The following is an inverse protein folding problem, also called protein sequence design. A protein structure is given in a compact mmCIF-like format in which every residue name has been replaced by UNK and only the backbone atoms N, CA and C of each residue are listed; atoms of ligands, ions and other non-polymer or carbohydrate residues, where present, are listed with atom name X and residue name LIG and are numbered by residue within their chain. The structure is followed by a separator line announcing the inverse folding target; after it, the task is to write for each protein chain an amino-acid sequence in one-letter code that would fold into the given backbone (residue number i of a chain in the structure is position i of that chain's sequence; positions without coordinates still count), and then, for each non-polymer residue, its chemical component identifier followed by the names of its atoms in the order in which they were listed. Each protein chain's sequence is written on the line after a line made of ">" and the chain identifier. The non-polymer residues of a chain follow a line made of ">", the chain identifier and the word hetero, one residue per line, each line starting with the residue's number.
data_IF_825087460791
#
_entry.id   IF_825087460791
#
_cell.length_a   1.000
_cell.length_b   1.000
_cell.length_c   1.000
_cell.angle_alpha   90.00
_cell.angle_beta   90.00
_cell.angle_gamma   90.00
#
_symmetry.space_group_name_H-M   'P 1'
#
loop_
_entity.id
_entity.type
_entity.pdbx_description
1 polymer ?
#
# COMPACT_ATOMS: atom_id res chain seq x y z
N UNK A 1 -6.15 26.43 -52.65
CA UNK A 1 -5.79 24.94 -51.54
C UNK A 1 -5.12 25.30 -50.60
N UNK A 2 -4.72 25.69 -49.19
CA UNK A 2 -4.35 25.74 -48.00
C UNK A 2 -4.75 26.46 -47.07
N UNK A 3 -5.48 25.99 -46.20
CA UNK A 3 -6.09 26.78 -45.01
C UNK A 3 -6.56 25.16 -43.81
N UNK A 4 -7.10 24.42 -44.05
CA UNK A 4 -7.77 23.38 -43.20
C UNK A 4 -7.33 23.13 -42.16
N UNK A 5 -5.85 22.92 -42.48
CA UNK A 5 -4.74 22.03 -41.26
C UNK A 5 -4.16 21.90 -40.37
N UNK A 6 -4.65 24.06 -39.63
CA UNK A 6 -4.34 24.61 -38.62
C UNK A 6 -5.53 25.12 -38.05
N UNK A 7 -6.67 24.78 -37.67
CA UNK A 7 -7.86 24.74 -37.15
C UNK A 7 -7.89 23.28 -36.93
N UNK A 8 -7.72 22.37 -36.89
CA UNK A 8 -7.74 21.01 -36.54
C UNK A 8 -6.43 21.32 -35.62
N UNK A 9 -5.07 21.04 -35.27
CA UNK A 9 -4.46 21.35 -34.66
C UNK A 9 -4.67 22.22 -32.85
N UNK A 10 -5.31 23.21 -33.33
CA UNK A 10 -5.64 24.63 -32.74
C UNK A 10 -6.86 24.11 -31.91
N UNK A 11 -7.91 23.14 -32.11
CA UNK A 11 -9.24 22.66 -31.57
C UNK A 11 -8.46 21.03 -30.74
N UNK A 12 -7.95 20.58 -31.30
CA UNK A 12 -6.70 19.64 -30.29
C UNK A 12 -6.45 20.21 -29.18
N UNK A 13 -5.55 21.13 -28.90
CA UNK A 13 -4.22 21.37 -28.05
C UNK A 13 -5.56 22.22 -27.33
N UNK A 14 -6.80 22.76 -27.52
CA UNK A 14 -7.89 23.67 -26.62
C UNK A 14 -8.49 22.31 -26.01
N UNK A 15 -8.88 21.23 -26.63
CA UNK A 15 -9.41 19.98 -25.94
C UNK A 15 -8.72 19.73 -25.10
N UNK A 16 -7.34 19.37 -25.61
CA UNK A 16 -6.27 18.60 -24.42
C UNK A 16 -5.98 19.70 -23.34
N UNK A 17 -6.00 20.78 -23.60
CA UNK A 17 -5.63 21.83 -22.32
C UNK A 17 -6.72 21.72 -21.72
N UNK A 18 -7.91 21.97 -21.88
CA UNK A 18 -9.47 21.55 -21.46
C UNK A 18 -9.41 20.28 -20.63
N UNK A 19 -9.38 19.65 -21.06
CA UNK A 19 -9.54 18.41 -20.45
C UNK A 19 -8.57 18.20 -19.33
N UNK A 20 -7.46 18.51 -19.38
CA UNK A 20 -6.13 18.94 -18.14
C UNK A 20 -6.90 19.89 -17.40
N UNK A 21 -7.12 20.83 -17.52
CA UNK A 21 -8.04 21.89 -16.75
C UNK A 21 -9.12 21.29 -16.09
N UNK A 22 -9.69 20.51 -16.79
CA UNK A 22 -11.36 19.84 -16.22
C UNK A 22 -11.37 18.76 -15.15
N UNK A 23 -10.11 18.43 -14.94
CA UNK A 23 -9.25 17.57 -13.53
C UNK A 23 -10.18 18.61 -12.59
N UNK A 24 -11.34 19.33 -12.44
CA UNK A 24 -11.45 20.29 -11.46
C UNK A 24 -13.08 19.42 -10.89
N UNK A 25 -13.09 19.79 -9.60
CA UNK A 25 -14.07 19.82 -8.43
C UNK A 25 -15.09 18.76 -8.73
N UNK A 26 -16.30 18.45 -9.95
CA UNK A 26 -16.79 17.35 -9.91
C UNK A 26 -16.58 16.11 -9.64
N UNK A 27 -14.99 15.63 -9.75
CA UNK A 27 -14.75 14.06 -9.23
C UNK A 27 -14.48 13.64 -8.09
N UNK A 28 -14.22 14.53 -7.76
CA UNK A 28 -14.13 14.60 -5.76
C UNK A 28 -15.16 13.59 -5.43
N UNK A 29 -16.72 14.54 -5.39
CA UNK A 29 -17.92 13.69 -4.70
C UNK A 29 -17.96 12.50 -5.74
N UNK A 30 -17.65 12.05 -6.45
CA UNK A 30 -17.84 10.74 -6.98
C UNK A 30 -16.58 9.71 -6.45
N UNK A 31 -15.23 10.14 -6.62
CA UNK A 31 -14.51 9.81 -5.72
C UNK A 31 -14.55 9.24 -4.62
N UNK A 32 -14.93 10.06 -3.54
CA UNK A 32 -15.41 9.76 -1.98
C UNK A 32 -17.10 8.96 -2.09
N UNK A 33 -17.90 9.22 -3.24
CA UNK A 33 -19.35 8.73 -2.47
C UNK A 33 -18.84 7.20 -2.42
N UNK A 34 -19.82 6.65 -0.70
CA UNK A 34 -19.16 5.18 -0.64
C UNK A 34 -20.62 4.50 -1.45
N UNK A 35 -20.71 3.37 -1.88
CA UNK A 35 -21.77 2.80 -2.77
C UNK A 35 -21.66 1.50 -1.67
N UNK A 36 -23.25 1.07 -2.20
CA UNK A 36 -23.25 -0.08 -1.48
C UNK A 36 -22.04 -1.72 -1.90
N UNK A 37 -21.59 -0.96 -3.01
CA UNK A 37 -20.52 -2.02 -3.88
C UNK A 37 -19.24 -1.88 -3.43
N UNK A 38 -18.58 -0.97 -3.02
CA UNK A 38 -17.67 -0.47 -2.40
C UNK A 38 -17.58 -0.88 -1.14
N UNK A 39 -18.70 -0.55 -0.14
CA UNK A 39 -18.42 -0.93 1.46
C UNK A 39 -18.45 -2.69 1.22
N UNK A 40 -19.13 -3.48 -0.17
CA UNK A 40 -19.35 -4.62 0.39
C UNK A 40 -17.46 -5.47 -0.44
N UNK A 41 -16.88 -4.61 -1.32
CA UNK A 41 -15.40 -5.03 -1.12
C UNK A 41 -14.66 -4.64 -0.51
N UNK A 42 -14.90 -3.47 0.35
CA UNK A 42 -13.88 -3.27 1.56
C UNK A 42 -14.51 -4.10 2.80
N UNK A 43 -15.33 -4.90 3.12
CA UNK A 43 -15.56 -5.52 3.56
C UNK A 43 -15.19 -7.16 3.25
N UNK A 44 -15.09 -7.74 2.06
CA UNK A 44 -14.23 -9.02 1.77
C UNK A 44 -12.77 -8.50 2.00
N UNK A 45 -12.44 -7.38 1.77
CA UNK A 45 -10.83 -7.02 1.58
C UNK A 45 -10.41 -7.07 3.25
N UNK A 46 -11.16 -6.41 4.20
CA UNK A 46 -11.47 -6.61 5.43
C UNK A 46 -11.24 -8.38 5.94
N UNK A 47 -11.96 -9.00 5.59
CA UNK A 47 -12.13 -10.67 6.13
C UNK A 47 -11.26 -11.35 5.13
N UNK A 48 -10.48 -11.18 3.98
CA UNK A 48 -9.31 -11.41 3.70
C UNK A 48 -7.86 -11.13 4.38
N UNK A 49 -8.24 -10.02 4.97
CA UNK A 49 -6.39 -9.08 5.21
C UNK A 49 -6.33 -10.28 6.87
N UNK A 50 -7.51 -10.50 7.57
CA UNK A 50 -7.56 -11.08 8.67
C UNK A 50 -7.25 -12.68 8.03
N UNK A 51 -8.07 -13.20 7.41
CA UNK A 51 -7.50 -14.39 6.93
C UNK A 51 -6.18 -14.53 6.41
N UNK A 52 -5.64 -13.61 5.80
CA UNK A 52 -4.08 -13.19 5.19
C UNK A 52 -3.11 -13.21 6.36
N UNK A 53 -3.64 -12.50 7.54
CA UNK A 53 -2.72 -12.56 8.60
C UNK A 53 -2.63 -13.70 9.55
N UNK A 54 -3.60 -14.55 9.51
CA UNK A 54 -3.61 -15.80 10.36
C UNK A 54 -2.70 -16.86 9.30
N UNK A 55 -2.26 -17.07 8.10
CA UNK A 55 -1.70 -17.46 7.84
C UNK A 55 -0.18 -17.01 7.84
N UNK A 56 -0.37 -15.80 7.67
CA UNK A 56 1.15 -15.08 8.07
C UNK A 56 1.74 -15.72 9.56
N UNK A 57 0.87 -15.32 10.58
CA UNK A 57 1.09 -15.69 11.91
C UNK A 57 1.30 -17.46 11.91
N UNK A 58 0.38 -18.42 11.42
CA UNK A 58 0.69 -19.34 11.41
C UNK A 58 1.69 -20.26 10.18
N UNK A 59 1.65 -19.96 9.19
CA UNK A 59 2.47 -20.05 7.75
C UNK A 59 4.18 -19.72 7.92
N UNK A 60 4.11 -18.49 8.22
CA UNK A 60 5.39 -17.67 8.35
C UNK A 60 5.86 -17.55 9.85
N UNK A 61 5.23 -17.99 10.47
CA UNK A 61 6.04 -17.90 12.30
C UNK A 61 7.69 -18.13 12.07
N UNK A 62 8.33 -19.11 11.16
CA UNK A 62 9.47 -19.30 11.39
C UNK A 62 10.24 -18.61 10.33
N UNK A 63 9.76 -17.24 9.83
CA UNK A 63 10.43 -16.24 9.18
C UNK A 63 10.65 -14.70 9.72
N UNK A 64 10.54 -15.00 11.18
CA UNK A 64 10.49 -13.95 12.38
C UNK A 64 11.66 -13.63 12.66
N UNK A 65 12.27 -12.48 12.00
CA UNK A 65 13.29 -11.65 12.67
C UNK A 65 13.66 -10.78 13.50
N UNK A 66 14.44 -11.30 14.49
CA UNK A 66 14.97 -10.46 15.89
C UNK A 66 13.31 -10.63 16.94
N UNK A 67 12.76 -11.95 16.70
CA UNK A 67 11.75 -12.18 17.90
C UNK A 67 10.30 -11.44 17.27
N UNK A 68 10.42 -10.38 16.73
CA UNK A 68 8.99 -9.43 16.31
C UNK A 68 9.27 -9.25 14.69
N UNK A 69 10.11 -8.84 14.62
CA UNK A 69 9.70 -8.24 12.82
C UNK A 69 8.98 -9.62 12.14
N UNK A 70 7.87 -9.80 11.37
CA UNK A 70 7.41 -10.86 11.26
C UNK A 70 6.80 -10.57 9.18
N UNK A 71 7.34 -11.09 8.34
CA UNK A 71 6.42 -10.84 7.10
C UNK A 71 5.76 -11.40 7.07
N UNK A 72 4.32 -10.41 6.92
CA UNK A 72 3.12 -10.95 6.28
C UNK A 72 2.82 -10.75 5.05
N UNK A 73 2.07 -11.23 4.57
CA UNK A 73 1.18 -11.10 2.89
C UNK A 73 0.12 -10.45 3.21
N UNK A 74 -0.58 -9.96 4.50
CA UNK A 74 -2.04 -8.99 4.42
C UNK A 74 -1.76 -7.82 3.76
N UNK A 75 -0.45 -7.15 3.72
CA UNK A 75 -0.58 -5.88 3.03
C UNK A 75 -0.96 -6.05 1.17
N UNK A 76 -1.01 -7.47 0.94
CA UNK A 76 -1.36 -7.12 -0.50
C UNK A 76 -3.11 -6.89 -0.45
N UNK A 77 -4.19 -6.58 0.53
CA UNK A 77 -5.30 -6.15 0.76
C UNK A 77 -5.57 -5.34 0.39
N UNK A 78 -4.82 -4.40 0.68
CA UNK A 78 -4.61 -2.74 0.72
C UNK A 78 -4.48 -2.49 -1.03
N UNK A 79 -3.52 -3.03 -1.23
CA UNK A 79 -2.87 -3.12 -2.75
C UNK A 79 -4.60 -3.38 -3.75
N UNK A 80 -4.70 -4.60 -3.21
CA UNK A 80 -6.04 -4.60 -3.89
C UNK A 80 -6.86 -3.77 -3.57
N UNK A 81 -7.89 -3.27 -2.31
CA UNK A 81 -8.44 -2.06 -2.40
C UNK A 81 -8.22 -0.82 -2.86
N UNK A 82 -6.78 -0.45 -3.28
CA UNK A 82 -6.26 0.72 -3.76
C UNK A 82 -6.70 0.90 -5.71
N UNK A 83 -6.84 -0.28 -6.20
CA UNK A 83 -6.96 -0.99 -7.46
C UNK A 83 -8.85 -1.46 -8.07
N UNK A 84 -9.42 -1.77 -6.54
CA UNK A 84 -10.85 -2.01 -6.36
C UNK A 84 -11.85 -0.79 -6.41
N UNK A 85 -11.09 0.01 -5.27
CA UNK A 85 -11.70 1.03 -4.83
C UNK A 85 -11.36 2.04 -5.26
N UNK A 86 -10.19 2.70 -4.40
CA UNK A 86 -9.45 3.93 -4.55
C UNK A 86 -8.54 4.01 -3.79
N UNK A 87 -7.76 4.75 -3.71
CA UNK A 87 -6.66 5.21 -2.06
C UNK A 87 -6.47 5.50 -1.26
N UNK A 88 -7.64 6.50 -1.13
CA UNK A 88 -8.10 7.17 0.13
C UNK A 88 -8.93 6.33 0.96
N UNK A 89 -9.60 5.22 0.38
CA UNK A 89 -10.37 4.10 1.38
C UNK A 89 -9.69 3.15 1.58
N UNK A 90 -8.51 2.53 0.66
CA UNK A 90 -7.04 1.74 0.89
C UNK A 90 -6.51 2.41 2.48
N UNK A 91 -6.17 3.56 2.26
CA UNK A 91 -5.43 3.99 3.44
C UNK A 91 -6.33 3.92 4.66
N UNK A 92 -7.84 4.45 4.63
CA UNK A 92 -8.72 4.31 6.05
C UNK A 92 -8.67 2.84 6.08
N UNK A 93 -8.77 1.95 5.75
CA UNK A 93 -9.12 0.49 5.75
C UNK A 93 -7.77 -0.16 6.73
N UNK A 94 -6.79 0.49 6.80
CA UNK A 94 -4.95 -0.13 7.28
C UNK A 94 -5.55 0.25 9.07
N UNK A 95 -6.30 1.16 9.41
CA UNK A 95 -6.11 1.17 10.99
C UNK A 95 -6.98 0.60 11.44
N UNK A 96 -8.11 0.40 11.38
CA UNK A 96 -9.30 -0.81 11.60
C UNK A 96 -9.45 -1.86 11.68
N UNK A 97 -8.15 -2.49 10.24
CA UNK A 97 -8.11 -3.92 10.08
C UNK A 97 -6.59 -4.47 10.77
N UNK A 98 -5.43 -3.13 10.96
CA UNK A 98 -4.71 -3.69 11.99
C UNK A 98 -5.13 -3.71 13.62
N UNK A 99 -6.05 -2.96 13.75
CA UNK A 99 -5.91 -3.06 15.68
C UNK A 99 -7.62 -4.57 15.89
N UNK A 100 -8.06 -4.74 14.79
CA UNK A 100 -8.74 -6.14 14.88
C UNK A 100 -8.03 -7.07 15.33
N UNK A 101 -6.78 -7.42 14.59
CA UNK A 101 -5.91 -8.41 14.70
C UNK A 101 -5.63 -8.71 16.01
N UNK A 102 -6.00 -7.35 17.05
CA UNK A 102 -5.62 -6.95 18.93
C UNK A 102 -6.84 -7.61 19.55
N UNK A 103 -7.94 -7.43 18.75
CA UNK A 103 -8.99 -8.02 19.29
C UNK A 103 -9.22 -9.59 18.93
N UNK A 104 -8.41 -10.46 19.81
CA UNK A 104 -8.11 -11.50 19.87
C UNK A 104 -8.22 -12.40 18.48
N UNK A 105 -7.28 -12.30 17.36
CA UNK A 105 -7.67 -12.59 15.99
C UNK A 105 -6.00 -13.31 15.80
N UNK A 106 -4.55 -12.47 16.31
CA UNK A 106 -3.72 -12.86 16.43
C UNK A 106 -2.99 -12.99 18.16
N UNK A 107 -3.17 -14.74 18.07
CA UNK A 107 -2.34 -14.41 19.84
C UNK A 107 -1.17 -13.76 19.87
N UNK A 108 0.04 -13.40 19.64
CA UNK A 108 1.02 -12.70 19.65
C UNK A 108 0.84 -10.94 19.36
N UNK A 109 -0.06 -10.87 19.23
CA UNK A 109 -0.86 -9.16 18.66
C UNK A 109 -0.53 -8.04 20.30
N UNK A 110 0.29 -7.15 20.38
CA UNK A 110 0.60 -6.40 21.16
C UNK A 110 0.95 -5.40 20.63
N UNK A 111 0.07 -4.23 21.32
CA UNK A 111 -0.17 -3.14 20.68
C UNK A 111 1.09 -2.31 20.22
N UNK A 112 2.57 -2.84 20.89
CA UNK A 112 3.37 -1.69 19.91
C UNK A 112 3.31 -1.61 18.65
N UNK A 113 3.66 -3.18 18.92
CA UNK A 113 4.07 -4.30 17.33
C UNK A 113 2.31 -3.40 16.52
N UNK A 114 1.39 -3.55 16.60
CA UNK A 114 0.31 -3.29 16.35
C UNK A 114 0.61 -1.42 15.66
N UNK A 115 0.96 -1.00 16.84
CA UNK A 115 1.18 0.34 16.44
C UNK A 115 2.26 0.65 15.19
N UNK A 116 3.42 0.05 15.37
CA UNK A 116 4.16 -0.05 14.32
C UNK A 116 3.96 -0.05 13.26
N UNK A 117 3.42 -1.36 13.07
CA UNK A 117 2.83 -2.36 11.77
C UNK A 117 1.57 -1.30 11.00
N UNK A 118 1.06 -0.62 12.24
CA UNK A 118 -0.24 0.63 11.46
C UNK A 118 1.31 1.65 10.56
N UNK A 119 1.83 2.27 11.15
CA UNK A 119 2.43 3.30 11.15
C UNK A 119 3.34 3.08 9.58
N UNK A 120 3.95 1.51 9.85
CA UNK A 120 4.82 1.17 8.74
C UNK A 120 3.87 1.23 7.07
N UNK A 121 2.70 0.41 7.56
CA UNK A 121 1.70 0.13 6.50
C UNK A 121 0.79 1.44 5.98
N UNK A 122 1.16 2.20 6.60
CA UNK A 122 0.13 4.17 6.35
C UNK A 122 1.08 4.28 5.60
N UNK A 123 2.59 4.31 5.75
CA UNK A 123 3.18 4.94 4.55
C UNK A 123 3.63 5.05 3.59
N UNK A 124 3.78 2.94 3.70
CA UNK A 124 4.24 2.45 2.82
C UNK A 124 2.95 2.33 1.24
N UNK A 125 1.83 2.59 1.80
CA UNK A 125 0.48 2.37 0.68
C UNK A 125 0.43 3.63 0.25
N UNK A 126 0.87 4.74 1.69
CA UNK A 126 0.70 6.34 0.95
C UNK A 126 1.70 6.68 -0.19
N UNK A 127 2.88 6.45 0.59
CA UNK A 127 4.05 6.84 -0.15
C UNK A 127 3.97 5.59 -1.90
N UNK A 128 3.39 4.63 -1.81
CA UNK A 128 2.88 4.20 -3.15
C UNK A 128 2.03 4.59 -4.36
N UNK A 129 0.91 4.87 -3.19
CA UNK A 129 -0.30 5.70 -3.77
C UNK A 129 0.24 7.09 -4.54
N UNK A 130 1.05 7.67 -3.91
CA UNK A 130 1.77 8.89 -4.10
C UNK A 130 3.09 9.33 -5.68
N UNK A 131 3.72 7.66 -5.37
CA UNK A 131 4.39 7.53 -6.67
C UNK A 131 4.00 6.98 -7.89
N UNK A 132 2.59 5.94 -7.49
CA UNK A 132 2.02 5.49 -8.17
C UNK A 132 1.17 6.75 -9.21
N UNK A 133 0.43 8.03 -9.13
CA UNK A 133 0.33 8.68 -9.69
C UNK A 133 1.79 9.59 -10.47
N UNK A 134 2.69 9.66 -9.92
CA UNK A 134 3.98 10.79 -10.47
C UNK A 134 4.06 9.61 -11.64
N UNK A 135 4.06 8.67 -11.15
CA UNK A 135 4.86 7.55 -12.46
C UNK A 135 3.37 7.13 -13.28
N UNK A 136 2.33 7.65 -13.19
CA UNK A 136 0.79 7.69 -14.38
C UNK A 136 0.46 5.76 -13.67
N UNK A 137 0.64 4.75 -13.11
CA UNK A 137 0.33 3.10 -13.06
C UNK A 137 -1.10 3.32 -13.05
N UNK A 138 -1.98 4.24 -12.93
CA UNK A 138 -3.43 3.94 -12.70
C UNK A 138 -3.94 4.27 -14.78
N UNK A 139 -2.89 4.20 -15.48
CA UNK A 139 -3.41 4.70 -16.69
C UNK A 139 -2.98 3.81 -17.69
N UNK A 140 -4.30 2.42 -18.04
CA UNK A 140 -4.23 1.60 -18.65
C UNK A 140 -3.66 1.62 -19.88
N UNK A 141 -3.26 2.80 -20.77
CA UNK A 141 -3.13 2.61 -21.98
C UNK A 141 -1.33 2.80 -21.96
N UNK A 142 -0.80 2.50 -20.71
CA UNK A 142 0.46 1.74 -20.81
C UNK A 142 0.78 0.36 -20.84
N UNK A 143 1.49 0.32 -22.04
CA UNK A 143 1.36 -1.16 -22.79
C UNK A 143 2.18 -1.99 -21.58
N UNK A 144 1.94 -3.12 -21.53
CA UNK A 144 1.98 -4.12 -20.09
C UNK A 144 3.19 -4.22 -19.81
N UNK A 145 4.08 -4.30 -20.85
CA UNK A 145 5.96 -4.31 -20.17
C UNK A 145 6.07 -2.90 -19.18
N UNK A 146 5.58 -1.48 -20.23
CA UNK A 146 5.80 -0.69 -19.28
C UNK A 146 5.39 -0.69 -18.09
N UNK A 147 3.93 -1.07 -17.75
CA UNK A 147 3.14 -1.25 -16.50
C UNK A 147 4.27 -1.22 -15.48
N UNK A 148 4.60 -3.03 -15.73
CA UNK A 148 5.33 -4.12 -14.89
C UNK A 148 6.78 -3.35 -14.50
N UNK A 149 7.59 -2.78 -15.12
CA UNK A 149 8.86 -2.04 -15.38
C UNK A 149 8.46 -0.89 -14.09
N UNK A 150 7.30 0.07 -14.29
CA UNK A 150 7.50 1.02 -13.40
C UNK A 150 7.09 0.56 -12.59
N UNK A 151 5.96 -0.52 -12.42
CA UNK A 151 5.26 -0.87 -10.77
C UNK A 151 6.11 -1.55 -9.94
N UNK A 152 7.43 -2.46 -10.75
CA UNK A 152 8.54 -2.93 -9.52
C UNK A 152 9.87 -1.74 -9.16
N UNK A 153 10.01 -0.78 -10.41
CA UNK A 153 10.56 0.71 -9.79
C UNK A 153 10.34 1.25 -8.85
N UNK A 154 8.43 1.64 -8.86
CA UNK A 154 7.60 1.96 -8.05
C UNK A 154 7.95 1.59 -6.36
N UNK A 155 7.78 -0.34 -6.72
CA UNK A 155 7.79 -1.63 -4.96
C UNK A 155 9.14 -1.24 -4.70
N UNK A 156 10.18 -0.99 -5.57
CA UNK A 156 11.51 -0.86 -5.04
C UNK A 156 11.87 0.06 -3.72
N UNK A 157 11.01 1.61 -4.89
CA UNK A 157 11.25 2.63 -3.97
C UNK A 157 10.75 2.85 -2.41
N UNK A 158 9.42 2.79 -2.72
CA UNK A 158 8.27 1.95 -1.32
C UNK A 158 9.27 1.34 -0.60
N UNK A 159 9.88 0.35 -0.81
CA UNK A 159 10.04 -0.54 0.05
C UNK A 159 10.99 -0.21 1.06
N UNK A 160 12.21 0.56 0.53
CA UNK A 160 13.59 1.35 0.60
C UNK A 160 13.26 2.73 1.45
N UNK A 161 12.24 3.51 1.28
CA UNK A 161 11.60 4.81 1.66
C UNK A 161 10.88 4.03 2.86
N UNK A 162 10.20 3.07 3.23
CA UNK A 162 9.42 2.19 4.55
C UNK A 162 10.65 1.80 5.40
N UNK A 163 11.54 0.89 4.87
CA UNK A 163 12.70 1.07 5.77
C UNK A 163 13.39 2.03 6.21
N UNK A 164 13.63 3.33 5.62
CA UNK A 164 13.89 4.74 6.30
C UNK A 164 13.06 4.94 7.45
N UNK A 165 12.09 4.50 6.93
CA UNK A 165 10.71 5.04 7.63
C UNK A 165 10.70 4.57 9.25
N UNK A 166 10.38 3.44 8.95
CA UNK A 166 10.86 2.45 10.04
C UNK A 166 12.10 2.53 10.91
N UNK A 167 13.24 2.66 10.23
CA UNK A 167 14.54 2.98 11.06
C UNK A 167 13.96 4.55 12.34
N UNK A 168 13.29 5.56 11.38
CA UNK A 168 12.99 6.69 12.37
C UNK A 168 12.19 6.34 13.18
N UNK A 169 10.81 5.48 13.35
CA UNK A 169 9.96 4.92 13.89
C UNK A 169 10.47 4.27 14.93
N UNK A 170 11.59 3.57 14.57
CA UNK A 170 12.52 2.66 15.90
C UNK A 170 13.03 3.15 17.01
N UNK A 171 13.98 4.11 15.98
CA UNK A 171 14.67 4.98 17.24
C UNK A 171 14.72 5.86 17.52
N UNK A 172 13.15 6.58 17.11
CA UNK A 172 12.52 7.77 17.74
C UNK A 172 11.57 7.16 19.19
N UNK A 173 11.07 6.40 19.11
CA UNK A 173 9.70 6.11 20.05
C UNK A 173 9.88 4.54 20.59
N UNK A 174 9.75 3.41 19.09
CA UNK A 174 9.21 2.33 18.89
C UNK A 174 9.97 1.28 20.09
N UNK A 175 11.33 1.69 20.03
CA UNK A 175 12.12 1.12 21.00
C UNK A 175 12.30 1.00 22.05
N UNK A 176 11.90 2.41 22.90
CA UNK A 176 12.28 2.69 24.14
C UNK A 176 10.50 2.80 24.34
N UNK A 177 9.26 2.86 23.75
CA UNK A 177 8.08 1.89 24.38
C UNK A 177 8.48 0.01 24.47
N UNK A 178 9.07 -0.69 23.75
CA UNK A 178 9.04 -2.45 23.98
C UNK A 178 9.85 -2.15 25.24
N UNK A 179 11.10 -1.01 25.64
CA UNK A 179 12.31 -1.00 26.62
C UNK A 179 11.09 -1.18 27.95
N UNK A 180 10.08 -0.01 27.95
CA UNK A 180 9.68 -0.08 29.24
C UNK A 180 8.61 -0.88 29.34
N UNK A 181 7.65 -1.25 28.15
CA UNK A 181 6.51 -2.49 27.94
C UNK A 181 7.18 -3.49 28.62
N UNK A 182 8.31 -4.16 28.22
CA UNK A 182 9.14 -5.47 27.98
C UNK A 182 9.79 -5.07 30.31
N UNK A 183 9.93 -4.29 30.33
CA UNK A 183 11.12 -3.72 31.74
C UNK A 183 12.91 -4.01 30.95
N UNK A 184 12.82 -4.04 30.01
CA UNK A 184 13.92 -4.67 29.04
C UNK A 184 14.73 -3.46 28.51
N UNK A 185 15.67 -3.02 29.57
CA UNK A 185 16.53 -1.46 28.84
C UNK A 185 17.60 -2.21 27.82
N UNK A 186 18.11 -2.94 27.24
CA UNK A 186 18.86 -3.55 26.66
C UNK A 186 17.74 -3.78 25.38
N UNK A 187 16.79 -3.41 25.27
CA UNK A 187 16.20 -3.55 23.56
C UNK A 187 16.77 -1.97 23.14
N UNK A 188 17.05 -1.15 23.96
CA UNK A 188 16.88 0.33 23.50
C UNK A 188 18.87 0.48 22.62
N UNK A 189 19.24 -0.49 23.38
CA UNK A 189 20.78 -1.13 22.73
C UNK A 189 20.70 -1.52 21.04
N UNK A 190 19.68 -1.83 20.72
CA UNK A 190 19.35 -2.42 19.28
C UNK A 190 19.24 -0.71 18.33
N UNK A 191 19.02 0.43 18.81
CA UNK A 191 19.57 1.72 18.20
C UNK A 191 20.88 1.92 17.29
N UNK A 192 21.19 0.77 16.77
CA UNK A 192 22.64 0.65 16.27
C UNK A 192 22.27 0.76 14.43
N UNK A 193 23.49 0.53 14.03
CA UNK A 193 23.71 0.49 12.66
C UNK A 193 23.39 -0.69 11.94
N UNK A 194 23.69 -1.26 12.52
CA UNK A 194 23.49 -3.26 12.07
C UNK A 194 21.55 -3.27 11.90
N UNK A 195 20.80 -2.99 13.24
CA UNK A 195 19.59 -3.36 13.67
C UNK A 195 18.93 -2.25 12.45
N UNK A 196 19.44 -0.79 12.04
CA UNK A 196 19.15 -0.34 11.02
C UNK A 196 18.88 -0.61 9.23
N UNK A 197 20.25 -1.69 9.44
CA UNK A 197 20.21 -2.84 7.92
C UNK A 197 19.68 -3.57 8.07
N UNK A 198 19.62 -4.73 9.28
CA UNK A 198 18.46 -5.22 9.50
C UNK A 198 17.08 -4.73 8.92
N UNK A 199 16.40 -3.59 9.25
CA UNK A 199 15.49 -3.28 8.95
C UNK A 199 14.91 -2.69 7.62
N UNK A 200 16.00 -2.26 7.00
CA UNK A 200 15.84 -2.01 5.47
C UNK A 200 16.01 -3.19 4.89
N UNK A 201 16.72 -4.38 4.78
CA UNK A 201 16.54 -5.59 4.86
C UNK A 201 15.31 -6.76 5.06
N UNK A 202 14.61 -6.38 6.01
CA UNK A 202 13.17 -6.95 6.31
C UNK A 202 12.17 -6.15 5.67
N UNK A 203 11.98 -4.72 5.29
CA UNK A 203 11.36 -3.81 4.74
C UNK A 203 11.27 -4.05 3.71
N UNK A 204 12.23 -4.26 2.59
CA UNK A 204 12.66 -5.19 1.24
C UNK A 204 11.97 -6.06 1.23
N UNK A 205 12.49 -7.29 1.89
CA UNK A 205 12.01 -8.38 1.77
C UNK A 205 10.02 -8.17 1.86
N UNK A 206 9.73 -7.81 3.27
CA UNK A 206 8.03 -7.55 3.46
C UNK A 206 7.36 -7.10 2.00
N UNK A 207 7.59 -5.67 2.00
CA UNK A 207 7.03 -5.70 0.38
C UNK A 207 7.21 -5.94 -0.53
N UNK A 208 8.51 -5.84 -0.90
CA UNK A 208 8.24 -7.06 -2.26
C UNK A 208 8.00 -7.81 -2.70
N UNK A 209 7.56 -8.82 -1.13
CA UNK A 209 6.65 -9.91 -1.46
C UNK A 209 5.36 -9.71 -1.77
N UNK A 210 4.86 -8.84 -1.26
CA UNK A 210 3.72 -8.01 -1.49
C UNK A 210 3.48 -7.20 -2.66
N UNK A 211 4.03 -6.73 -2.89
CA UNK A 211 3.73 -6.08 -4.60
C UNK A 211 4.10 -7.29 -5.64
N UNK A 212 4.72 -8.59 -5.83
CA UNK A 212 5.18 -9.64 -6.44
C UNK A 212 4.29 -10.29 -6.10
N UNK A 213 3.48 -10.76 -5.44
CA UNK A 213 2.09 -11.12 -5.48
C UNK A 213 0.73 -10.21 -6.06
N UNK A 214 0.89 -8.86 -5.73
CA UNK A 214 0.07 -7.84 -6.25
C UNK A 214 0.33 -7.95 -7.80
N UNK A 215 1.24 -8.11 -8.44
CA UNK A 215 1.30 -8.50 -10.15
C UNK A 215 0.81 -9.61 -10.48
N UNK A 216 0.88 -11.13 -10.11
CA UNK A 216 0.48 -11.82 -10.05
C UNK A 216 -1.00 -12.28 -10.16
N UNK A 217 -1.68 -11.35 -9.22
CA UNK A 217 -3.32 -11.22 -9.12
C UNK A 217 -3.68 -10.22 -9.91
N UNK A 218 -2.78 -9.13 -10.51
CA UNK A 218 -2.99 -7.90 -11.08
C UNK A 218 -4.35 -8.03 -12.34
N UNK A 219 -3.39 -8.61 -13.18
CA UNK A 219 -4.55 -9.05 -14.56
C UNK A 219 -5.78 -9.61 -14.29
N UNK A 220 -6.31 -10.23 -12.99
CA UNK A 220 -7.57 -10.72 -12.18
C UNK A 220 -8.27 -9.56 -11.56
N UNK A 221 -7.67 -8.59 -11.18
CA UNK A 221 -8.02 -7.83 -9.97
C UNK A 221 -8.48 -6.65 -11.42
N UNK A 222 -7.60 -6.75 -12.77
CA UNK A 222 -7.91 -4.99 -13.91
C UNK A 222 -8.96 -5.77 -14.03
N UNK A 223 -9.73 -7.64 -14.55
CA UNK A 223 -10.44 -8.29 -15.56
C UNK A 223 -12.33 -7.43 -14.69
N UNK A 224 -11.44 -8.11 -12.72
CA UNK A 224 -12.76 -7.67 -12.05
C UNK A 224 -13.28 -5.70 -12.37
N UNK A 225 -12.12 -5.22 -11.83
CA UNK A 225 -12.21 -3.71 -12.37
C UNK A 225 -13.04 -3.50 -13.78
N UNK A 226 -13.07 -3.68 -14.92
CA UNK A 226 -13.71 -3.64 -15.93
C UNK A 226 -14.46 -3.86 -16.25
N UNK A 227 -15.37 -5.40 -15.98
CA UNK A 227 -16.49 -5.50 -15.66
C UNK A 227 -17.79 -4.19 -14.87
N UNK A 228 -17.13 -3.79 -14.09
CA UNK A 228 -17.72 -2.64 -13.51
C UNK A 228 -18.06 -1.38 -14.12
N UNK A 229 -16.92 -1.19 -14.78
CA UNK A 229 -17.18 0.11 -15.60
C UNK A 229 -18.31 0.04 -16.87
N UNK A 230 -18.82 -1.45 -17.09
CA UNK A 230 -19.70 -1.80 -18.30
C UNK A 230 -20.62 -2.42 -17.95
N UNK A 231 -21.12 -2.46 -16.57
CA UNK A 231 -22.39 -2.82 -15.78
C UNK A 231 -22.78 -1.75 -14.82
#
# INVERSE_FOLDING_TARGET
>A
MKNNNKVSNVDKKIIEEIELGTFQTRNWKTYFKLTPYKVSILGVIVALNILLSLISVYALAPFTMAGFLRVEISFLTYLIAWKLVNGFYALLIITPTTWLRYAGIDPNAEPIGMTSMNLSDLFALATFIGLSFIFQLKNDEVGKMKFHIKFIFVAILVSLLTGVWNIFLNFSFILDLYSTYFGVEAIQNLKNWAFAGLLIFFNLIKYVVNFWLFLTFYETIKIIYKKRVFS
#
